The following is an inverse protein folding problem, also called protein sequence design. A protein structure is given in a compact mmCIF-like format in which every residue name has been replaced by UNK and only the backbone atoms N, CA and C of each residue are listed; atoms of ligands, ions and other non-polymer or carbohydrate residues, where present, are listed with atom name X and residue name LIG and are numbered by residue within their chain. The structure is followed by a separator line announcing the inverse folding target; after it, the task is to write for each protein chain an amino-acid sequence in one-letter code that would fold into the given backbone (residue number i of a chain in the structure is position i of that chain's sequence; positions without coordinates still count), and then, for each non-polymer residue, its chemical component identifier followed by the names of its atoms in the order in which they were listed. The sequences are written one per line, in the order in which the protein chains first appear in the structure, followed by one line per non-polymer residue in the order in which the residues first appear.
data_IF_970600217577
#
_entry.id   IF_970600217577
#
_cell.length_a   1.000
_cell.length_b   1.000
_cell.length_c   1.000
_cell.angle_alpha   90.00
_cell.angle_beta   90.00
_cell.angle_gamma   90.00
#
_symmetry.space_group_name_H-M   'P 1'
#
loop_
_entity.id
_entity.type
_entity.pdbx_description
1 polymer ?
#
# COMPACT_ATOMS: atom_id res chain seq x y z
N UNK A 1 18.29 -15.46 -19.61
CA UNK A 1 17.52 -15.44 -18.40
C UNK A 1 18.19 -14.52 -17.38
N UNK A 2 16.94 -13.30 -17.46
CA UNK A 2 16.70 -11.75 -16.66
C UNK A 2 17.22 -12.61 -14.72
N UNK A 3 16.93 -13.47 -14.54
CA UNK A 3 17.00 -14.07 -13.32
C UNK A 3 18.78 -14.50 -12.95
N UNK A 4 18.92 -15.32 -14.07
CA UNK A 4 20.38 -15.76 -13.37
C UNK A 4 21.67 -14.70 -13.76
N UNK A 5 20.59 -14.04 -15.10
CA UNK A 5 21.95 -12.58 -14.81
C UNK A 5 22.12 -11.81 -13.98
N UNK A 6 20.84 -11.47 -12.63
CA UNK A 6 21.24 -10.44 -11.79
C UNK A 6 22.11 -11.48 -10.81
N UNK A 7 22.51 -12.46 -10.50
CA UNK A 7 23.28 -13.39 -9.78
C UNK A 7 24.67 -13.87 -10.52
N UNK A 8 24.68 -13.00 -11.61
CA UNK A 8 25.86 -12.86 -12.24
C UNK A 8 26.13 -14.60 -13.72
N UNK A 9 25.14 -15.17 -13.63
CA UNK A 9 25.09 -16.69 -14.41
C UNK A 9 24.80 -16.02 -15.77
N UNK A 10 25.32 -16.24 -16.69
CA UNK A 10 24.63 -15.45 -17.91
C UNK A 10 23.97 -17.38 -18.82
N UNK A 11 22.84 -17.69 -19.07
CA UNK A 11 22.26 -18.64 -19.63
C UNK A 11 21.19 -18.05 -20.36
N UNK A 12 20.89 -18.82 -21.48
CA UNK A 12 20.02 -18.74 -22.49
C UNK A 12 18.85 -18.56 -21.86
N UNK A 13 17.61 -17.99 -22.34
CA UNK A 13 16.51 -18.20 -22.14
C UNK A 13 15.66 -19.26 -22.72
N UNK A 14 15.90 -19.97 -24.00
CA UNK A 14 15.45 -20.74 -24.30
C UNK A 14 15.51 -21.99 -23.64
N UNK A 15 14.14 -22.32 -23.83
CA UNK A 15 13.74 -23.47 -22.74
C UNK A 15 14.64 -23.80 -21.49
N UNK A 16 15.27 -22.94 -21.02
CA UNK A 16 15.50 -22.50 -19.73
C UNK A 16 14.43 -22.17 -18.45
N UNK A 17 13.40 -21.66 -18.91
CA UNK A 17 12.52 -21.16 -18.01
C UNK A 17 12.24 -21.77 -16.70
N UNK A 18 11.52 -23.18 -17.28
CA UNK A 18 11.20 -24.36 -16.30
C UNK A 18 12.44 -24.68 -14.76
N UNK A 19 13.97 -24.98 -15.83
CA UNK A 19 14.89 -25.35 -14.88
C UNK A 19 15.98 -24.34 -14.22
N UNK A 20 15.24 -23.12 -14.42
CA UNK A 20 15.79 -21.97 -13.63
C UNK A 20 16.25 -22.49 -12.06
N UNK A 21 17.46 -22.13 -12.03
CA UNK A 21 17.70 -22.29 -10.28
C UNK A 21 17.80 -20.90 -9.64
N UNK A 22 17.29 -19.95 -10.32
CA UNK A 22 16.93 -18.89 -9.58
C UNK A 22 15.56 -18.21 -9.49
N UNK A 23 14.19 -19.02 -10.46
CA UNK A 23 13.07 -18.95 -10.31
C UNK A 23 12.26 -18.62 -9.33
N UNK A 24 12.49 -18.80 -8.14
CA UNK A 24 11.63 -18.78 -7.14
C UNK A 24 12.47 -17.52 -5.98
N UNK A 25 13.68 -16.79 -6.64
CA UNK A 25 14.20 -16.20 -5.72
C UNK A 25 13.93 -14.76 -5.53
N UNK A 26 13.93 -14.35 -4.09
CA UNK A 26 13.19 -13.27 -3.44
C UNK A 26 14.39 -11.78 -3.59
N UNK A 27 15.85 -11.95 -4.21
CA UNK A 27 16.78 -10.75 -3.77
C UNK A 27 15.71 -9.71 -4.15
N UNK A 28 16.46 -8.50 -3.89
CA UNK A 28 16.29 -7.25 -4.18
C UNK A 28 16.46 -7.38 -6.28
N UNK A 29 17.00 -7.62 -6.54
CA UNK A 29 17.30 -7.44 -7.85
C UNK A 29 16.23 -8.40 -8.69
N UNK A 30 16.60 -9.50 -8.02
CA UNK A 30 15.16 -10.14 -9.22
C UNK A 30 13.72 -9.95 -8.57
N UNK A 31 13.38 -9.66 -7.25
CA UNK A 31 12.15 -8.85 -7.20
C UNK A 31 12.25 -7.41 -8.42
N UNK A 32 12.90 -6.43 -8.56
CA UNK A 32 12.85 -5.23 -9.34
C UNK A 32 12.70 -5.93 -11.15
N UNK A 33 13.53 -7.11 -11.20
CA UNK A 33 13.11 -7.80 -12.29
C UNK A 33 11.93 -7.99 -13.10
N UNK A 34 11.47 -8.84 -11.61
CA UNK A 34 9.75 -9.50 -11.88
C UNK A 34 8.78 -8.18 -11.80
N UNK A 35 8.97 -7.09 -11.00
CA UNK A 35 8.14 -5.98 -11.14
C UNK A 35 8.29 -5.13 -12.30
N UNK A 36 9.22 -5.55 -13.33
CA UNK A 36 9.32 -4.68 -14.30
C UNK A 36 9.01 -5.23 -15.16
N UNK A 37 9.00 -6.74 -15.01
CA UNK A 37 8.42 -7.89 -16.49
C UNK A 37 6.56 -7.35 -16.46
N UNK A 38 6.43 -7.35 -14.94
CA UNK A 38 4.44 -7.31 -14.63
C UNK A 38 4.46 -5.80 -15.07
N UNK A 39 4.90 -5.07 -15.39
CA UNK A 39 4.34 -3.50 -16.00
C UNK A 39 4.68 -3.50 -17.38
N UNK A 40 5.79 -4.34 -18.24
CA UNK A 40 6.03 -4.57 -19.49
C UNK A 40 4.90 -5.22 -19.68
N UNK A 41 4.47 -6.72 -19.25
CA UNK A 41 3.34 -7.44 -19.68
C UNK A 41 2.19 -6.34 -20.14
N UNK A 42 1.43 -5.67 -18.48
CA UNK A 42 0.10 -4.57 -18.41
C UNK A 42 0.42 -3.80 -19.90
N UNK A 43 1.76 -3.36 -19.96
CA UNK A 43 1.50 -2.46 -21.18
C UNK A 43 1.67 -3.06 -22.25
N UNK A 44 1.77 -4.40 -22.43
CA UNK A 44 2.19 -4.78 -23.88
C UNK A 44 0.33 -5.29 -23.96
N UNK A 45 -0.13 -5.84 -23.08
CA UNK A 45 -1.59 -6.02 -22.60
C UNK A 45 -2.57 -4.59 -23.34
N UNK A 46 -2.30 -3.47 -22.80
CA UNK A 46 -2.44 -2.52 -23.19
C UNK A 46 -2.80 -2.01 -24.47
N UNK A 47 -1.51 -2.28 -24.89
CA UNK A 47 -1.22 -1.62 -26.88
C UNK A 47 -1.77 -2.99 -27.85
N UNK A 48 -1.81 -3.92 -27.24
CA UNK A 48 -2.48 -4.95 -27.66
C UNK A 48 -4.41 -5.14 -28.05
N UNK A 49 -4.79 -4.79 -27.02
CA UNK A 49 -6.02 -4.45 -26.29
C UNK A 49 -6.72 -2.93 -27.73
N UNK A 50 -6.04 -1.89 -27.61
CA UNK A 50 -5.97 -0.91 -28.38
C UNK A 50 -6.09 -1.29 -30.07
N UNK A 51 -4.97 -1.92 -29.84
CA UNK A 51 -4.98 -2.65 -31.26
C UNK A 51 -6.14 -3.44 -32.28
N UNK A 52 -6.36 -4.19 -31.24
CA UNK A 52 -7.74 -4.45 -31.60
C UNK A 52 -8.87 -4.06 -31.90
N UNK A 53 -9.39 -2.78 -30.83
CA UNK A 53 -10.34 -1.99 -30.81
C UNK A 53 -9.97 -1.17 -31.68
N UNK A 54 -8.91 -0.80 -32.40
CA UNK A 54 -8.59 0.00 -33.96
C UNK A 54 -9.10 -0.84 -35.21
N UNK A 55 -8.49 -2.00 -34.72
CA UNK A 55 -8.90 -3.31 -35.90
C UNK A 55 -10.70 -3.51 -36.27
N UNK A 56 -11.36 -3.54 -34.92
CA UNK A 56 -12.53 -3.58 -35.30
C UNK A 56 -13.36 -2.32 -35.36
N UNK A 57 -12.60 -1.23 -35.25
CA UNK A 57 -13.50 0.24 -35.72
C UNK A 57 -13.19 0.14 -37.14
N UNK A 58 -11.74 -0.21 -37.68
CA UNK A 58 -11.86 0.15 -39.14
C UNK A 58 -12.97 -1.17 -40.19
N UNK A 59 -13.18 -1.75 -38.98
CA UNK A 59 -13.76 -3.39 -39.93
C UNK A 59 -15.28 -2.56 -40.08
N UNK A 60 -15.85 -1.68 -39.26
CA UNK A 60 -17.06 -1.72 -38.99
C UNK A 60 -17.33 -0.28 -39.44
N UNK A 61 -16.17 0.41 -39.99
CA UNK A 61 -16.05 1.90 -41.43
C UNK A 61 -16.30 1.16 -42.67
N UNK A 62 -16.03 0.07 -43.05
CA UNK A 62 -16.06 -0.50 -44.04
C UNK A 62 -17.42 -1.16 -43.75
N UNK A 63 -18.29 -1.36 -43.53
CA UNK A 63 -19.46 -1.98 -43.85
C UNK A 63 -19.45 -3.83 -44.30
N UNK A 64 -18.65 -4.54 -43.81
CA UNK A 64 -18.22 -5.67 -44.07
C UNK A 64 -19.11 -6.43 -42.73
N UNK A 65 -20.16 -6.91 -42.58
CA UNK A 65 -20.20 -8.12 -41.81
C UNK A 65 -19.92 -8.67 -40.96
N UNK A 66 -19.35 -9.15 -39.82
CA UNK A 66 -18.73 -10.08 -39.03
C UNK A 66 -18.42 -11.47 -39.83
N UNK A 67 -17.25 -11.81 -40.30
CA UNK A 67 -17.38 -13.59 -40.44
C UNK A 67 -17.73 -14.28 -39.22
N UNK A 68 -18.56 -14.81 -38.86
CA UNK A 68 -18.75 -15.45 -38.07
C UNK A 68 -17.87 -16.49 -37.23
N UNK A 69 -17.40 -16.59 -36.13
CA UNK A 69 -17.10 -17.88 -35.47
C UNK A 69 -16.68 -18.95 -36.42
N UNK A 70 -15.08 -18.60 -37.03
CA UNK A 70 -14.68 -19.97 -37.78
C UNK A 70 -13.14 -20.21 -36.29
N UNK A 71 -13.94 -21.36 -35.87
CA UNK A 71 -12.47 -21.85 -35.13
C UNK A 71 -11.20 -22.47 -35.75
N UNK A 72 -10.17 -21.60 -36.44
CA UNK A 72 -9.48 -21.95 -37.39
C UNK A 72 -7.86 -22.02 -36.47
N UNK A 73 -7.28 -23.46 -36.71
CA UNK A 73 -6.19 -23.68 -36.12
C UNK A 73 -4.94 -22.94 -36.42
N UNK A 74 -3.75 -22.36 -35.20
CA UNK A 74 -3.13 -21.71 -35.82
C UNK A 74 -1.83 -22.36 -36.28
N UNK A 75 -1.38 -21.44 -37.45
CA UNK A 75 -0.36 -21.79 -38.18
C UNK A 75 1.15 -20.55 -37.37
N UNK A 76 1.69 -21.60 -36.67
CA UNK A 76 3.07 -20.80 -36.41
C UNK A 76 3.68 -19.41 -37.58
N UNK A 77 4.18 -18.22 -37.28
CA UNK A 77 5.03 -17.21 -37.76
C UNK A 77 6.65 -18.23 -37.33
N UNK A 78 7.19 -18.02 -38.60
CA UNK A 78 9.03 -18.70 -38.37
C UNK A 78 9.63 -17.47 -38.26
N UNK A 79 10.14 -17.60 -37.09
CA UNK A 79 11.98 -16.98 -36.58
C UNK A 79 12.46 -16.55 -36.94
N UNK A 80 12.91 -15.04 -36.81
CA UNK A 80 14.43 -14.05 -37.51
C UNK A 80 14.79 -13.41 -36.31
N UNK A 81 15.77 -13.90 -35.92
CA UNK A 81 16.68 -13.70 -34.56
C UNK A 81 17.18 -12.18 -35.05
N UNK A 82 17.19 -11.66 -33.58
CA UNK A 82 17.99 -10.11 -33.70
C UNK A 82 19.31 -9.96 -32.88
N UNK A 83 20.56 -9.65 -33.41
CA UNK A 83 22.14 -9.39 -33.13
C UNK A 83 21.70 -8.89 -31.57
N UNK A 84 23.16 -9.29 -30.83
CA UNK A 84 23.59 -8.99 -29.42
C UNK A 84 24.41 -7.78 -29.28
N UNK A 85 24.92 -7.39 -28.29
CA UNK A 85 24.59 -5.96 -27.80
C UNK A 85 25.80 -5.34 -27.30
N UNK A 86 26.32 -4.12 -26.92
CA UNK A 86 27.35 -3.18 -26.78
C UNK A 86 26.98 -2.74 -25.06
N UNK A 87 27.85 -3.03 -24.47
CA UNK A 87 27.94 -2.39 -23.03
C UNK A 87 29.08 -1.44 -23.13
N UNK A 88 29.72 -0.21 -22.18
CA UNK A 88 30.61 0.07 -21.17
C UNK A 88 30.29 0.08 -19.52
N UNK A 89 30.72 -0.26 -18.40
CA UNK A 89 31.24 -0.51 -16.94
C UNK A 89 31.51 0.56 -16.50
N UNK A 90 31.94 0.59 -15.46
CA UNK A 90 31.90 1.43 -13.87
C UNK A 90 32.99 1.76 -13.33
N UNK A 91 33.16 2.83 -12.44
CA UNK A 91 33.90 2.61 -11.43
C UNK A 91 33.55 2.67 -9.98
N UNK A 92 34.13 2.78 -8.95
CA UNK A 92 34.02 2.06 -7.43
C UNK A 92 34.14 2.37 -6.42
N UNK A 93 34.12 2.24 -5.08
CA UNK A 93 33.15 2.36 -3.43
C UNK A 93 34.32 2.63 -2.79
N UNK A 94 33.44 3.81 -1.97
CA UNK A 94 34.13 4.06 -0.25
C UNK A 94 32.61 4.22 0.72
N UNK A 95 32.75 3.65 2.04
CA UNK A 95 33.68 2.94 3.21
C UNK A 95 32.99 2.87 3.93
N UNK A 96 33.11 2.26 5.11
CA UNK A 96 32.47 1.84 6.45
C UNK A 96 32.26 3.04 7.38
N UNK A 97 31.18 2.85 7.86
CA UNK A 97 31.00 3.99 9.37
C UNK A 97 30.02 3.59 10.11
N UNK A 98 30.07 2.46 10.99
CA UNK A 98 29.66 2.19 12.17
C UNK A 98 30.17 2.97 13.17
N UNK A 99 29.39 3.59 14.35
CA UNK A 99 30.04 3.82 16.26
C UNK A 99 28.62 5.01 16.11
N UNK A 100 27.86 4.31 17.14
CA UNK A 100 27.78 4.06 18.75
C UNK A 100 28.64 5.46 19.44
N UNK A 101 27.19 6.25 19.95
CA UNK A 101 27.66 7.40 21.40
C UNK A 101 27.33 6.41 22.46
N UNK A 102 28.07 6.38 23.34
CA UNK A 102 28.39 5.37 24.63
C UNK A 102 28.32 6.59 25.53
N UNK A 103 27.63 6.61 26.79
CA UNK A 103 28.34 7.01 27.99
C UNK A 103 28.04 8.58 28.48
N UNK A 104 27.72 8.57 29.62
CA UNK A 104 27.39 9.57 30.57
C UNK A 104 28.76 9.91 31.29
N UNK A 105 29.25 10.59 32.21
CA UNK A 105 29.43 10.96 33.34
C UNK A 105 29.11 12.33 34.01
N UNK A 106 29.15 12.32 35.30
CA UNK A 106 29.78 13.23 36.47
C UNK A 106 28.88 13.55 37.21
N UNK A 107 28.69 12.84 38.45
CA UNK A 107 29.00 13.43 40.04
C UNK A 107 30.08 14.21 40.31
N UNK A 108 29.94 15.00 41.16
CA UNK A 108 30.56 15.36 42.20
C UNK A 108 29.54 15.72 42.95
N UNK A 109 30.01 15.20 44.48
CA UNK A 109 31.56 15.21 45.51
C UNK A 109 30.89 15.90 46.83
N UNK A 110 29.44 15.33 48.19
CA UNK A 110 30.14 15.47 49.51
C UNK A 110 30.45 17.01 50.10
N UNK A 111 30.13 17.40 51.03
CA UNK A 111 29.82 17.41 52.59
C UNK A 111 29.52 18.64 53.12
N UNK A 112 29.19 18.68 54.66
CA UNK A 112 27.94 18.26 55.10
C UNK A 112 27.05 19.02 56.48
N UNK A 113 26.70 18.38 57.26
CA UNK A 113 26.04 19.21 58.48
C UNK A 113 24.69 20.15 57.98
N UNK A 114 24.04 19.44 58.11
CA UNK A 114 22.26 20.20 59.02
C UNK A 114 21.43 19.42 59.88
N UNK A 115 21.12 19.93 61.03
CA UNK A 115 20.22 19.22 61.98
C UNK A 115 18.75 18.57 62.04
N UNK A 116 18.50 17.73 62.40
CA UNK A 116 17.17 16.97 61.48
C UNK A 116 16.12 17.82 62.76
N UNK A 117 14.92 18.35 62.07
CA UNK A 117 13.76 19.33 62.62
C UNK A 117 13.02 18.42 63.48
N UNK A 118 12.43 18.91 64.32
CA UNK A 118 11.71 17.90 65.42
C UNK A 118 10.93 17.61 65.29
N UNK A 119 10.17 16.76 65.98
CA UNK A 119 9.14 15.51 65.50
C UNK A 119 7.55 16.35 65.65
N UNK A 120 7.14 16.30 64.53
CA UNK A 120 5.73 16.79 64.25
C UNK A 120 4.67 15.94 64.79
N UNK A 121 3.94 16.65 66.12
CA UNK A 121 2.79 15.77 66.36
C UNK A 121 1.75 15.23 65.16
N UNK A 122 1.14 14.49 65.08
CA UNK A 122 0.32 13.41 64.49
C UNK A 122 -1.06 14.57 64.30
N UNK A 123 -1.53 14.63 62.70
CA UNK A 123 -2.84 15.30 62.83
C UNK A 123 -3.83 14.30 63.10
N UNK A 124 -5.09 15.07 63.74
CA UNK A 124 -6.11 14.61 63.98
C UNK A 124 -7.06 13.60 62.94
N UNK A 125 -6.96 12.16 63.26
CA UNK A 125 -7.87 11.58 62.36
C UNK A 125 -9.42 12.06 61.40
N UNK A 126 -9.14 12.63 60.48
CA UNK A 126 -10.40 13.00 59.78
C UNK A 126 -10.82 11.95 59.27
N UNK A 127 -12.17 11.62 59.30
CA UNK A 127 -12.89 10.42 58.37
C UNK A 127 -12.74 10.42 56.98
N UNK A 128 -12.71 9.40 56.64
CA UNK A 128 -11.84 9.47 54.62
C UNK A 128 -13.24 10.33 54.15
N UNK A 129 -13.12 11.63 53.81
CA UNK A 129 -14.03 12.26 52.70
C UNK A 129 -13.71 10.79 51.33
N UNK A 130 -14.30 9.99 51.33
CA UNK A 130 -14.58 9.49 49.85
C UNK A 130 -14.50 10.43 48.87
N UNK A 131 -13.95 10.70 47.60
CA UNK A 131 -14.07 11.32 46.88
C UNK A 131 -15.35 11.05 46.31
N UNK A 132 -16.17 11.97 45.37
CA UNK A 132 -17.00 11.64 44.78
C UNK A 132 -17.19 10.31 44.23
N UNK A 133 -18.05 9.92 44.27
CA UNK A 133 -18.01 8.04 43.24
C UNK A 133 -18.60 9.21 41.50
N UNK A 134 -17.73 9.19 41.25
CA UNK A 134 -17.78 9.10 39.74
C UNK A 134 -18.07 7.75 39.16
N UNK A 135 -19.44 7.60 38.55
CA UNK A 135 -19.79 6.10 38.16
C UNK A 135 -18.80 5.64 37.25
N UNK A 136 -18.09 4.90 37.97
CA UNK A 136 -16.93 3.95 37.47
C UNK A 136 -17.59 2.93 36.64
N UNK A 137 -17.46 3.22 35.26
CA UNK A 137 -18.29 1.92 34.26
C UNK A 137 -17.32 0.62 34.97
N UNK A 138 -17.90 -0.21 34.81
CA UNK A 138 -16.99 -1.72 36.01
C UNK A 138 -16.40 -1.79 34.81
N UNK A 139 -15.16 -2.06 34.96
CA UNK A 139 -14.28 -3.01 34.22
C UNK A 139 -14.86 -3.53 33.25
N UNK A 140 -15.58 -5.02 34.07
CA UNK A 140 -16.46 -5.58 33.57
C UNK A 140 -17.39 -5.22 32.40
N UNK A 141 -17.90 -4.18 32.47
CA UNK A 141 -18.83 -3.17 31.85
C UNK A 141 -18.10 -2.87 30.05
N UNK A 142 -16.98 -2.87 30.41
CA UNK A 142 -15.83 -2.06 29.50
C UNK A 142 -15.11 -3.43 28.56
N UNK A 143 -15.20 -4.12 28.96
CA UNK A 143 -14.62 -5.57 28.36
C UNK A 143 -16.02 -6.18 27.52
N UNK A 144 -17.11 -6.12 28.45
CA UNK A 144 -18.33 -6.58 27.66
C UNK A 144 -18.54 -5.50 26.31
N UNK A 145 -18.30 -4.13 26.47
CA UNK A 145 -18.65 -2.83 25.34
C UNK A 145 -17.35 -3.41 24.56
N UNK A 146 -16.53 -3.78 24.73
CA UNK A 146 -15.28 -4.07 23.75
C UNK A 146 -15.61 -5.14 23.10
N UNK A 147 -16.01 -6.35 23.69
CA UNK A 147 -16.72 -7.46 23.24
C UNK A 147 -17.80 -7.51 21.92
N UNK A 148 -18.59 -6.10 22.33
CA UNK A 148 -19.67 -6.19 21.60
C UNK A 148 -19.26 -4.74 20.38
N UNK A 149 -18.58 -4.64 20.23
CA UNK A 149 -17.75 -3.67 19.24
C UNK A 149 -17.05 -4.95 18.22
N UNK A 150 -16.05 -6.05 18.92
CA UNK A 150 -15.40 -6.72 18.10
C UNK A 150 -16.43 -7.37 17.06
N UNK A 151 -17.22 -7.80 17.78
CA UNK A 151 -18.78 -8.64 17.07
C UNK A 151 -19.04 -7.44 15.58
N UNK A 152 -19.41 -6.83 16.14
CA UNK A 152 -19.93 -5.67 15.31
C UNK A 152 -19.18 -5.52 14.30
N UNK A 153 -18.00 -5.94 14.29
CA UNK A 153 -17.02 -5.03 13.17
C UNK A 153 -16.30 -6.64 12.68
N UNK A 154 -16.98 -7.49 13.25
CA UNK A 154 -16.10 -8.64 12.41
C UNK A 154 -14.44 -9.11 13.03
N UNK A 155 -14.19 -8.74 14.35
CA UNK A 155 -12.84 -8.51 14.50
C UNK A 155 -12.28 -9.58 15.17
N UNK A 156 -11.53 -10.16 15.02
CA UNK A 156 -10.60 -11.19 15.66
C UNK A 156 -10.36 -10.93 17.23
N UNK A 157 -10.15 -11.36 18.10
CA UNK A 157 -10.10 -10.93 19.42
C UNK A 157 -8.57 -10.22 19.58
N UNK A 158 -7.50 -10.72 18.59
CA UNK A 158 -6.32 -9.93 19.09
C UNK A 158 -6.56 -8.41 18.65
N UNK A 159 -7.59 -7.82 18.04
CA UNK A 159 -7.92 -6.66 18.26
C UNK A 159 -8.45 -5.89 19.11
N UNK A 160 -8.54 -6.36 20.29
CA UNK A 160 -9.22 -6.01 21.62
C UNK A 160 -8.24 -5.30 22.12
N UNK A 161 -6.90 -4.79 22.09
CA UNK A 161 -6.45 -3.61 22.46
C UNK A 161 -6.58 -2.60 22.12
N UNK A 162 -6.95 -2.59 20.71
CA UNK A 162 -7.05 -1.40 19.57
C UNK A 162 -8.38 -0.92 19.79
N UNK A 163 -9.56 -1.58 20.26
CA UNK A 163 -11.02 -1.55 20.18
C UNK A 163 -10.90 -0.98 21.79
N UNK A 164 -10.36 -1.36 23.31
CA UNK A 164 -9.79 -0.73 24.38
C UNK A 164 -9.72 0.63 24.46
N UNK A 165 -8.66 0.98 23.10
CA UNK A 165 -8.14 2.35 23.17
C UNK A 165 -9.13 3.37 22.42
N UNK A 166 -9.70 2.98 21.35
CA UNK A 166 -10.84 3.42 20.70
C UNK A 166 -11.72 3.62 21.78
N UNK A 167 -12.58 2.74 22.82
CA UNK A 167 -13.67 2.98 23.52
C UNK A 167 -13.50 3.50 24.34
N UNK A 168 -12.04 3.48 25.43
CA UNK A 168 -11.23 5.03 26.38
C UNK A 168 -11.25 6.10 26.10
N UNK A 169 -10.90 6.33 24.36
CA UNK A 169 -11.17 7.80 24.05
C UNK A 169 -12.06 8.25 23.88
N UNK A 170 -13.46 6.80 22.91
CA UNK A 170 -14.96 7.40 23.26
C UNK A 170 -15.48 8.35 24.49
N UNK A 171 -15.14 7.52 25.80
CA UNK A 171 -15.40 7.98 26.72
C UNK A 171 -15.99 6.74 27.27
N UNK A 172 -16.21 5.64 27.26
CA UNK A 172 -16.93 4.36 27.21
C UNK A 172 -18.02 4.38 26.60
N UNK A 173 -18.69 5.54 25.62
CA UNK A 173 -19.61 5.30 24.55
C UNK A 173 -19.35 4.49 23.70
N UNK A 174 -20.07 3.39 23.50
CA UNK A 174 -19.74 2.44 22.52
C UNK A 174 -20.42 2.55 21.29
N UNK A 175 -22.02 3.81 21.11
CA UNK A 175 -22.20 4.14 20.44
C UNK A 175 -21.16 5.19 19.79
N UNK A 176 -20.41 6.09 19.91
CA UNK A 176 -19.38 7.16 19.57
C UNK A 176 -18.35 6.59 19.33
N UNK A 177 -17.95 5.33 19.58
CA UNK A 177 -16.64 4.42 19.64
C UNK A 177 -16.78 3.76 18.08
N UNK A 178 -18.58 3.37 17.94
CA UNK A 178 -18.66 2.61 16.73
C UNK A 178 -18.93 3.74 15.68
N UNK A 179 -19.05 4.87 15.82
CA UNK A 179 -18.99 5.82 14.74
C UNK A 179 -17.88 6.58 14.29
N UNK A 180 -16.83 6.17 15.27
CA UNK A 180 -15.34 6.38 14.77
C UNK A 180 -14.83 5.45 14.09
N UNK A 181 -15.39 3.91 14.29
CA UNK A 181 -14.68 2.74 13.40
C UNK A 181 -15.21 3.38 12.07
N UNK A 182 -16.41 3.47 12.36
CA UNK A 182 -17.06 3.38 10.77
C UNK A 182 -16.79 5.00 9.57
N UNK A 183 -16.14 5.99 10.71
CA UNK A 183 -15.85 7.19 10.04
C UNK A 183 -14.62 6.88 9.18
N UNK A 184 -13.49 5.84 10.42
CA UNK A 184 -12.06 5.35 10.07
C UNK A 184 -12.44 4.81 8.97
N UNK A 185 -13.08 3.80 8.49
CA UNK A 185 -12.86 2.90 7.38
C UNK A 185 -13.14 3.58 6.33
N UNK A 186 -14.66 4.48 6.56
CA UNK A 186 -14.57 5.44 5.01
C UNK A 186 -14.08 6.21 4.57
N UNK A 187 -13.02 6.90 5.73
CA UNK A 187 -11.52 7.46 4.97
C UNK A 187 -10.36 6.45 4.52
N UNK A 188 -10.37 5.15 4.94
CA UNK A 188 -9.75 4.41 4.82
C UNK A 188 -9.33 4.05 3.26
N UNK A 189 -11.04 3.85 2.80
CA UNK A 189 -11.92 3.37 2.24
C UNK A 189 -11.49 4.23 0.59
N UNK A 190 -12.14 5.60 0.55
CA UNK A 190 -11.84 6.56 0.01
C UNK A 190 -10.85 7.33 -0.35
N UNK A 191 -9.28 6.79 0.75
CA UNK A 191 -8.16 6.84 0.18
C UNK A 191 -7.66 6.09 -0.70
N UNK A 192 -7.99 4.71 -0.44
CA UNK A 192 -7.34 3.61 -1.29
C UNK A 192 -8.38 3.80 -2.59
N UNK A 193 -9.54 4.21 -2.67
CA UNK A 193 -10.34 4.34 -4.03
C UNK A 193 -9.45 5.49 -4.72
N UNK A 194 -9.15 6.55 -4.51
CA UNK A 194 -8.53 8.03 -4.72
C UNK A 194 -7.34 7.73 -5.29
N UNK A 195 -6.68 6.58 -4.61
CA UNK A 195 -5.35 6.52 -4.99
C UNK A 195 -5.53 5.13 -5.93
N UNK A 196 -6.26 4.37 -6.17
CA UNK A 196 -6.21 3.12 -7.23
C UNK A 196 -5.65 1.45 -6.39
N UNK A 197 -5.60 1.53 -4.96
CA UNK A 197 -4.80 0.76 -4.51
C UNK A 197 -5.87 -0.15 -4.06
N UNK A 198 -6.85 -0.78 -4.24
CA UNK A 198 -8.42 -1.76 -3.99
C UNK A 198 -8.54 -2.22 -5.83
N UNK A 199 -7.95 -3.13 -6.37
CA UNK A 199 -8.43 -3.62 -7.99
C UNK A 199 -9.76 -4.38 -8.11
N UNK A 200 -10.04 -4.61 -6.71
CA UNK A 200 -11.48 -5.44 -6.27
C UNK A 200 -12.57 -4.81 -5.87
N UNK A 201 -13.81 -4.21 -5.98
CA UNK A 201 -14.54 -3.67 -5.15
C UNK A 201 -15.69 -4.34 -5.58
N UNK A 202 -16.29 -5.27 -4.91
CA UNK A 202 -17.87 -5.88 -5.78
C UNK A 202 -18.41 -5.94 -6.86
N UNK A 203 -17.62 -6.79 -7.59
CA UNK A 203 -18.31 -7.12 -9.24
C UNK A 203 -18.22 -6.34 -10.18
N UNK A 204 -18.19 -4.88 -9.42
CA UNK A 204 -17.73 -3.62 -10.70
C UNK A 204 -15.98 -3.68 -10.71
N UNK A 205 -14.99 -4.07 -11.67
CA UNK A 205 -13.79 -3.22 -11.91
C UNK A 205 -13.93 -1.84 -11.81
N UNK A 206 -13.80 -0.80 -10.60
CA UNK A 206 -13.70 0.67 -10.61
C UNK A 206 -12.51 0.79 -10.99
N UNK A 207 -13.01 1.68 -13.08
CA UNK A 207 -12.85 2.33 -13.58
C UNK A 207 -11.48 2.35 -13.53
N UNK A 208 -10.78 1.34 -13.87
CA UNK A 208 -9.10 1.39 -13.83
C UNK A 208 -8.77 2.46 -14.61
N UNK A 209 -7.89 3.06 -13.98
CA UNK A 209 -7.04 3.70 -14.96
C UNK A 209 -7.30 4.48 -16.05
N UNK A 210 -7.37 3.74 -17.17
CA UNK A 210 -7.90 4.57 -18.17
C UNK A 210 -9.16 4.94 -17.91
N UNK A 211 -10.19 5.38 -17.10
CA UNK A 211 -11.26 6.50 -16.85
C UNK A 211 -10.14 7.71 -16.46
N UNK A 212 -9.87 8.01 -15.52
CA UNK A 212 -8.75 9.09 -14.95
C UNK A 212 -8.13 10.11 -16.02
N UNK A 213 -7.59 8.73 -16.54
CA UNK A 213 -6.31 9.42 -17.95
C UNK A 213 -7.66 9.61 -19.05
N UNK A 214 -8.77 9.31 -19.32
CA UNK A 214 -9.64 9.64 -20.09
C UNK A 214 -10.12 10.78 -19.84
N UNK A 215 -10.37 11.37 -18.42
CA UNK A 215 -10.86 12.10 -18.11
C UNK A 215 -9.60 13.45 -18.34
N UNK A 216 -8.36 13.38 -17.78
CA UNK A 216 -7.11 14.25 -18.24
C UNK A 216 -6.97 14.13 -19.76
N UNK A 217 -7.31 13.20 -20.48
CA UNK A 217 -7.32 13.48 -21.97
C UNK A 217 -8.24 14.66 -22.36
N UNK A 218 -9.53 14.07 -21.91
CA UNK A 218 -11.07 14.81 -22.37
C UNK A 218 -10.54 16.53 -22.17
N UNK A 219 -9.67 16.56 -20.90
CA UNK A 219 -10.20 17.73 -20.02
C UNK A 219 -8.88 18.64 -21.01
N UNK A 220 -7.45 18.28 -21.07
CA UNK A 220 -6.35 18.30 -22.03
C UNK A 220 -7.04 18.73 -23.63
N UNK A 221 -7.51 17.92 -23.93
CA UNK A 221 -8.22 17.95 -25.62
C UNK A 221 -9.14 19.00 -25.53
N UNK A 222 -10.00 19.43 -24.17
CA UNK A 222 -10.94 20.33 -24.31
C UNK A 222 -9.79 21.91 -24.18
N UNK A 223 -8.90 22.12 -23.60
CA UNK A 223 -8.42 22.71 -23.40
C UNK A 223 -7.47 23.38 -24.64
N UNK A 224 -6.68 22.74 -25.26
CA UNK A 224 -5.98 22.55 -26.76
C UNK A 224 -7.20 22.97 -27.80
N UNK A 225 -8.96 22.12 -27.96
CA UNK A 225 -9.51 22.87 -28.65
C UNK A 225 -9.78 24.72 -28.39
N UNK A 226 -9.92 24.60 -27.46
CA UNK A 226 -10.33 26.43 -26.98
C UNK A 226 -8.67 26.99 -27.30
N UNK A 227 -8.03 26.76 -26.78
CA UNK A 227 -6.57 27.67 -27.47
C UNK A 227 -6.58 27.57 -29.25
N UNK A 228 -7.07 26.17 -29.85
CA UNK A 228 -6.78 26.63 -31.65
C UNK A 228 -7.83 27.38 -32.07
N UNK A 229 -9.13 27.76 -31.75
CA UNK A 229 -10.51 28.46 -31.62
C UNK A 229 -9.78 29.99 -31.33
N UNK A 230 -8.81 30.39 -30.91
CA UNK A 230 -8.57 31.52 -30.42
C UNK A 230 -7.61 32.11 -31.02
N UNK A 231 -6.54 31.44 -32.11
CA UNK A 231 -5.84 31.28 -32.98
C UNK A 231 -6.18 31.67 -34.82
N UNK A 232 -7.62 31.19 -34.39
CA UNK A 232 -7.75 31.41 -36.03
C UNK A 232 -9.27 32.28 -36.52
N UNK A 233 -9.36 33.24 -35.56
CA UNK A 233 -9.66 34.49 -35.77
C UNK A 233 -8.78 35.51 -36.15
#
# INVERSE_FOLDING_TARGET
CASCSNHRLKVELKGHKRYCKYRYCTCEKCRLTADRQRVMAMQTALRRAQAQDEARARAAELGHPPPGIELERGEPPVVKAPRSPVVPAPPPPRSLGSSSCDSVPGSPGVSPFAPPPPSVPPPPTMPPLLPPQQPAVSLETLVENCHRLLEKFHYSWEMMPLVLVILNYAGSDLDEASRKIDEGKLIVNEYARKHNLNIFDGLELRNSTRQKMLSEINNISGVLSSSMKLFCE
#
